data_IF_213035789026
#
_entry.id   IF_213035789026
#
_cell.length_a   1.000
_cell.length_b   1.000
_cell.length_c   1.000
_cell.angle_alpha   90.00
_cell.angle_beta   90.00
_cell.angle_gamma   90.00
#
_symmetry.space_group_name_H-M   'P 1'
#
loop_
_entity.id
_entity.type
_entity.pdbx_description
1 polymer ?
#
# COMPACT_ATOMS: atom_id res chain seq x y z
N UNK A 1 -11.43 -11.98 4.80
CA UNK A 1 -11.12 -11.41 5.56
C UNK A 1 -10.18 -11.79 6.23
N UNK A 2 -10.25 -13.47 6.65
CA UNK A 2 -9.15 -14.29 7.16
C UNK A 2 -7.91 -14.60 6.72
N UNK A 3 -8.15 -14.39 5.31
CA UNK A 3 -7.24 -14.70 3.83
C UNK A 3 -6.07 -13.62 3.97
N UNK A 4 -6.46 -12.73 4.02
CA UNK A 4 -5.64 -11.15 3.65
C UNK A 4 -4.39 -11.46 5.30
N UNK A 5 -4.91 -11.45 6.27
CA UNK A 5 -4.42 -11.49 7.72
C UNK A 5 -3.32 -12.57 7.37
N UNK A 6 -3.20 -13.93 6.49
CA UNK A 6 -2.52 -14.84 7.05
C UNK A 6 -1.83 -14.63 6.15
N UNK A 7 -1.98 -14.32 4.96
CA UNK A 7 -0.68 -13.94 4.02
C UNK A 7 0.12 -12.70 4.64
N UNK A 8 -0.53 -11.74 5.32
CA UNK A 8 0.61 -10.60 5.25
C UNK A 8 1.22 -10.72 7.06
N UNK A 9 1.12 -11.57 7.61
CA UNK A 9 1.43 -11.93 9.00
C UNK A 9 2.91 -12.36 9.11
N UNK A 10 3.77 -12.24 8.28
CA UNK A 10 5.09 -12.16 8.48
C UNK A 10 5.21 -11.90 6.89
N UNK A 11 6.36 -11.10 6.59
CA UNK A 11 7.05 -10.97 4.99
C UNK A 11 7.29 -12.57 4.59
N UNK A 12 7.58 -12.72 3.65
CA UNK A 12 8.71 -13.93 3.16
C UNK A 12 9.99 -14.09 3.67
N UNK A 13 10.35 -15.22 4.24
CA UNK A 13 11.98 -14.97 4.27
C UNK A 13 12.47 -14.84 3.03
N UNK A 14 12.76 -14.54 1.67
CA UNK A 14 13.03 -14.04 0.62
C UNK A 14 12.30 -12.63 0.08
N UNK A 15 11.93 -11.67 1.15
CA UNK A 15 11.47 -10.59 0.87
C UNK A 15 12.38 -9.86 -0.17
N UNK A 16 11.87 -9.38 -1.33
CA UNK A 16 12.53 -8.24 -2.00
C UNK A 16 12.64 -7.04 -1.37
N UNK A 17 13.43 -6.65 -1.23
CA UNK A 17 13.42 -4.56 -0.96
C UNK A 17 12.82 -4.27 -1.92
N UNK A 18 11.85 -3.35 -1.79
CA UNK A 18 11.33 -2.40 -2.45
C UNK A 18 12.12 -1.71 -3.23
N UNK A 19 11.82 -1.37 -5.06
CA UNK A 19 12.37 -0.33 -5.21
C UNK A 19 12.52 1.48 -5.00
N UNK A 20 12.84 2.26 -5.75
CA UNK A 20 13.07 3.46 -5.58
C UNK A 20 11.12 4.01 -5.75
N UNK A 21 10.98 5.05 -4.36
CA UNK A 21 9.17 5.16 -4.24
C UNK A 21 9.32 5.81 -5.91
N UNK A 22 9.99 6.71 -6.54
CA UNK A 22 9.47 7.00 -7.85
C UNK A 22 9.40 5.98 -8.95
N UNK A 23 9.83 5.05 -8.78
CA UNK A 23 9.01 3.90 -9.39
C UNK A 23 7.72 3.60 -9.83
N UNK A 24 6.93 3.98 -7.96
CA UNK A 24 5.66 3.44 -7.25
C UNK A 24 5.15 4.64 -7.92
N UNK A 25 5.34 6.02 -7.95
CA UNK A 25 4.58 7.37 -7.86
C UNK A 25 3.92 6.98 -9.58
N UNK A 26 2.47 7.35 -9.10
CA UNK A 26 1.47 7.78 -10.47
C UNK A 26 0.35 7.40 -9.77
N UNK A 27 -0.37 7.75 -11.43
CA UNK A 27 -1.81 7.71 -11.25
C UNK A 27 -2.31 5.97 -11.06
N UNK A 28 -3.20 5.65 -10.56
CA UNK A 28 -3.89 4.48 -10.43
C UNK A 28 -5.33 4.32 -10.86
N UNK A 29 -5.61 3.21 -11.11
CA UNK A 29 -7.30 3.16 -10.55
C UNK A 29 -7.36 1.53 -10.30
N UNK A 30 -8.48 1.39 -9.54
CA UNK A 30 -9.12 0.01 -8.99
C UNK A 30 -10.67 0.39 -8.86
N UNK A 31 -11.28 -0.35 -9.58
CA UNK A 31 -12.55 -1.02 -9.19
C UNK A 31 -13.57 -0.72 -7.77
N UNK A 32 -12.39 -1.01 -6.90
CA UNK A 32 -12.88 -0.93 -5.23
C UNK A 32 -13.08 0.60 -4.61
N UNK A 33 -11.72 1.36 -4.85
CA UNK A 33 -11.58 2.57 -3.97
C UNK A 33 -11.84 3.60 -5.26
N UNK A 34 -11.60 3.13 -6.53
CA UNK A 34 -11.95 4.29 -7.65
C UNK A 34 -10.68 4.91 -8.16
N UNK A 35 -10.14 6.14 -8.35
CA UNK A 35 -9.06 6.74 -8.59
C UNK A 35 -7.95 7.25 -7.45
N UNK A 36 -6.89 6.09 -7.88
CA UNK A 36 -6.02 6.70 -6.51
C UNK A 36 -4.38 7.02 -7.09
N UNK A 37 -4.10 7.93 -6.06
CA UNK A 37 -2.35 8.40 -6.87
C UNK A 37 -1.62 7.76 -5.27
N UNK A 38 -0.99 7.02 -5.94
CA UNK A 38 0.49 7.16 -5.44
C UNK A 38 1.67 8.00 -5.41
N UNK A 39 2.03 8.36 -4.47
CA UNK A 39 3.35 10.01 -4.23
C UNK A 39 4.64 9.66 -3.33
N UNK A 40 5.36 10.15 -3.85
CA UNK A 40 6.52 9.75 -2.70
C UNK A 40 6.66 10.95 -1.84
N UNK A 41 6.55 10.87 -0.51
CA UNK A 41 7.03 11.89 0.84
C UNK A 41 8.11 11.16 1.47
N UNK A 42 9.30 12.00 1.43
CA UNK A 42 10.53 11.72 1.00
C UNK A 42 10.76 10.34 1.21
N UNK A 43 11.33 9.45 1.57
CA UNK A 43 11.98 7.63 1.74
C UNK A 43 10.68 6.97 1.76
N UNK A 44 9.47 7.65 2.24
CA UNK A 44 8.22 6.98 1.86
C UNK A 44 6.78 7.08 0.90
N UNK A 45 5.80 5.91 0.53
CA UNK A 45 4.96 6.17 -0.32
C UNK A 45 3.39 6.25 0.30
N UNK A 46 3.30 6.79 -0.01
CA UNK A 46 1.62 7.56 0.46
C UNK A 46 0.29 6.80 -0.87
N UNK A 47 -0.35 6.61 -0.26
CA UNK A 47 -1.25 5.94 -1.22
C UNK A 47 -2.44 7.31 -1.12
N UNK A 48 -2.97 7.78 -2.01
CA UNK A 48 -4.29 8.83 -1.84
C UNK A 48 -5.45 8.22 -2.69
N UNK A 49 -6.93 8.42 -2.36
CA UNK A 49 -8.00 7.87 -2.59
C UNK A 49 -8.69 8.85 -2.54
N UNK A 50 -10.03 8.63 -3.51
CA UNK A 50 -10.69 9.49 -3.44
C UNK A 50 -11.00 11.05 -4.02
N UNK A 51 -12.06 11.39 -4.02
CA UNK A 51 -12.06 12.75 -4.78
C UNK A 51 -11.32 13.63 -4.14
N UNK A 52 -10.22 14.04 -5.09
CA UNK A 52 -8.84 14.73 -4.64
C UNK A 52 -8.28 14.85 -3.72
N UNK A 53 -7.68 13.26 -3.50
CA UNK A 53 -6.76 12.58 -2.49
C UNK A 53 -7.65 12.97 -0.97
N UNK A 54 -9.04 12.61 -0.87
CA UNK A 54 -9.10 13.24 0.51
C UNK A 54 -9.07 12.34 1.50
N UNK A 55 -8.23 11.15 0.99
CA UNK A 55 -8.24 9.85 1.92
C UNK A 55 -6.64 9.81 2.18
N UNK A 56 -5.57 9.62 2.55
CA UNK A 56 -4.13 9.56 2.68
C UNK A 56 -3.63 8.19 3.55
N UNK A 57 -3.21 7.61 2.82
CA UNK A 57 -2.24 6.19 3.67
C UNK A 57 -1.64 5.98 3.69
N UNK A 58 -0.25 5.87 4.22
CA UNK A 58 1.36 5.33 4.37
C UNK A 58 1.17 3.71 3.86
N UNK A 59 2.29 3.87 3.12
CA UNK A 59 2.51 2.22 2.32
C UNK A 59 3.78 1.91 2.97
N UNK A 60 3.90 1.05 3.76
CA UNK A 60 4.93 0.16 4.74
C UNK A 60 5.32 -0.94 3.59
N UNK A 61 6.77 -0.79 3.01
CA UNK A 61 7.37 -2.19 2.60
C UNK A 61 7.07 -3.42 3.19
N UNK A 62 7.00 -4.48 2.19
CA UNK A 62 6.26 -5.40 2.65
C UNK A 62 7.29 -6.89 2.09
N UNK A 63 7.12 -6.54 0.62
CA UNK A 63 8.41 -7.68 -0.33
C UNK A 63 7.78 -6.83 -1.87
N UNK A 64 9.24 -6.83 -2.12
CA UNK A 64 9.38 -5.76 -3.49
C UNK A 64 8.41 -5.09 -3.82
N UNK A 65 7.28 -5.33 -4.43
CA UNK A 65 6.91 -4.11 -4.90
C UNK A 65 4.76 -4.42 -4.29
N UNK A 66 5.21 -4.97 -3.09
CA UNK A 66 3.93 -5.33 -2.39
C UNK A 66 4.51 -4.64 -1.25
N UNK A 67 2.87 -3.69 -1.08
CA UNK A 67 2.99 -2.91 0.04
C UNK A 67 2.40 -2.91 1.00
N UNK A 68 1.95 -3.02 2.56
CA UNK A 68 0.74 -2.65 3.21
C UNK A 68 0.52 -1.17 3.48
N UNK A 69 -0.79 -0.87 3.50
CA UNK A 69 -1.98 -0.06 4.33
C UNK A 69 -2.50 -0.27 5.16
N UNK A 70 -2.46 1.00 6.27
CA UNK A 70 -3.71 0.17 7.19
C UNK A 70 -4.74 1.13 7.89
N UNK A 71 -5.51 1.41 6.88
CA UNK A 71 -6.26 2.56 6.44
C UNK A 71 -7.59 2.52 7.68
N UNK A 72 -7.41 1.70 8.70
CA UNK A 72 -8.40 1.75 9.77
C UNK A 72 -7.32 1.80 11.21
N UNK A 73 -7.54 3.09 11.87
CA UNK A 73 -6.58 3.42 12.73
C UNK A 73 -7.22 2.23 14.41
N UNK A 74 -8.45 2.02 14.39
CA UNK A 74 -8.97 1.61 15.08
C UNK A 74 -8.80 0.25 15.48
N UNK A 75 -8.58 -0.21 14.39
CA UNK A 75 -7.75 -1.47 14.00
C UNK A 75 -6.91 -2.39 12.95
N UNK A 76 -5.98 -1.63 13.84
CA UNK A 76 -4.52 -1.42 13.08
C UNK A 76 -4.21 -3.57 12.90
N UNK A 77 -4.64 -4.37 13.53
CA UNK A 77 -4.54 -5.90 12.92
C UNK A 77 -4.61 -6.01 11.56
N UNK A 78 -5.58 -5.18 10.90
CA UNK A 78 -6.14 -5.75 9.57
C UNK A 78 -5.41 -4.46 7.98
N UNK A 79 -4.41 -4.87 7.72
CA UNK A 79 -3.57 -3.99 6.58
C UNK A 79 -4.79 -4.76 5.85
N UNK A 80 -4.38 -3.88 4.52
CA UNK A 80 -4.68 -4.01 3.21
C UNK A 80 -3.52 -4.39 2.53
N UNK A 81 -3.51 -5.11 1.19
CA UNK A 81 -1.98 -5.27 0.73
C UNK A 81 -2.02 -4.43 -0.80
N UNK A 82 -1.06 -3.74 -0.94
CA UNK A 82 -0.85 -2.65 -2.42
C UNK A 82 0.14 -3.42 -3.02
N UNK A 83 -0.44 -3.79 -4.33
CA UNK A 83 1.06 -4.58 -5.39
C UNK A 83 0.66 -3.74 -6.25
N UNK A 84 2.54 -3.96 -7.03
CA UNK A 84 2.46 -2.82 -7.97
C UNK A 84 2.74 -3.85 -9.57
N UNK A 85 2.30 -3.91 -10.18
CA UNK A 85 2.38 -4.58 -11.48
C UNK A 85 2.63 -3.85 -12.79
#
# INVERSE_FOLDING_TARGET
>A
VAAAKATYAAPPSSASPAGPASTYEGRYFNDFIGDAVVSGEGDALVLKVGPGGARSYSLKDFDGDLFLTFPDAETPDRPSGVGFD
#
